data_IF_310911958858
#
_entry.id   IF_310911958858
#
_cell.length_a   1.000
_cell.length_b   1.000
_cell.length_c   1.000
_cell.angle_alpha   90.00
_cell.angle_beta   90.00
_cell.angle_gamma   90.00
#
_symmetry.space_group_name_H-M   'P 1'
#
loop_
_entity.id
_entity.type
_entity.pdbx_description
1 polymer ?
#
# COMPACT_ATOMS: atom_id res chain seq x y z
N UNK A 1 -0.18 5.30 0.91
CA UNK A 1 0.41 4.44 1.77
C UNK A 1 -0.07 2.85 0.80
N UNK A 2 0.70 1.89 1.63
CA UNK A 2 0.69 0.19 0.45
C UNK A 2 0.95 -0.56 1.83
N UNK A 3 0.36 -1.68 1.36
CA UNK A 3 0.81 -2.94 2.04
C UNK A 3 1.53 -3.95 1.05
N UNK A 4 2.74 -4.33 1.90
CA UNK A 4 3.23 -5.61 1.19
C UNK A 4 2.48 -6.60 2.34
N UNK A 5 2.23 -7.84 1.72
CA UNK A 5 2.44 -8.89 1.55
C UNK A 5 2.58 -10.31 1.25
N UNK A 6 1.64 -11.35 2.29
CA UNK A 6 2.47 -12.79 1.79
C UNK A 6 1.62 -13.34 0.43
N UNK A 7 0.54 -12.71 0.02
CA UNK A 7 -0.19 -13.47 -0.79
C UNK A 7 -1.03 -12.24 -1.68
N UNK A 8 -1.44 -12.55 -2.84
CA UNK A 8 -2.20 -11.86 -4.17
C UNK A 8 -3.66 -11.86 -3.32
N UNK A 9 -4.08 -12.31 -2.49
CA UNK A 9 -5.55 -12.65 -2.17
C UNK A 9 -5.66 -12.42 -0.75
N UNK A 10 -6.31 -11.26 -0.29
CA UNK A 10 -6.20 -10.47 0.69
C UNK A 10 -7.30 -11.27 2.11
N UNK A 11 -7.65 -12.50 1.72
CA UNK A 11 -8.45 -13.46 2.33
C UNK A 11 -7.44 -14.25 2.90
N UNK A 12 -6.00 -14.24 2.69
CA UNK A 12 -5.27 -15.64 2.76
C UNK A 12 -3.86 -14.49 3.19
N UNK A 13 -3.71 -13.70 2.82
CA UNK A 13 -3.04 -12.83 3.18
C UNK A 13 -2.45 -12.35 4.62
N UNK A 14 -1.03 -12.81 4.92
CA UNK A 14 -0.34 -12.38 6.25
C UNK A 14 0.29 -10.35 5.97
N UNK A 15 0.08 -9.30 6.44
CA UNK A 15 0.73 -8.51 6.19
C UNK A 15 2.79 -8.50 6.67
N UNK A 16 3.54 -8.42 5.90
CA UNK A 16 5.01 -8.07 6.08
C UNK A 16 5.81 -6.84 6.40
N UNK A 17 4.91 -5.53 5.93
CA UNK A 17 4.97 -4.54 6.30
C UNK A 17 4.03 -3.44 5.47
N UNK A 18 4.15 -2.03 5.95
CA UNK A 18 3.50 -1.02 5.23
C UNK A 18 4.21 0.07 5.08
N UNK A 19 3.92 0.88 3.81
CA UNK A 19 4.96 1.78 3.50
C UNK A 19 4.05 3.11 3.28
N UNK A 20 4.49 4.14 3.95
CA UNK A 20 4.10 5.73 3.83
C UNK A 20 4.75 6.80 3.28
N UNK A 21 4.17 8.00 2.47
CA UNK A 21 4.60 9.23 1.94
C UNK A 21 4.06 9.91 1.97
N UNK A 22 4.39 10.82 2.72
CA UNK A 22 3.42 12.28 3.00
C UNK A 22 4.33 13.76 2.98
N UNK A 23 5.23 13.50 1.70
CA UNK A 23 6.27 14.35 1.37
C UNK A 23 7.04 13.74 0.20
N UNK A 24 7.13 14.61 -0.95
CA UNK A 24 7.69 13.85 -2.27
C UNK A 24 8.95 13.86 -1.98
N UNK A 25 9.27 12.57 -2.65
CA UNK A 25 10.54 12.00 -2.47
C UNK A 25 11.54 11.33 -0.94
N UNK A 26 9.85 11.44 -0.10
CA UNK A 26 10.46 10.87 1.24
C UNK A 26 9.25 9.74 1.18
N UNK A 27 9.97 8.55 1.24
CA UNK A 27 8.72 7.48 1.62
C UNK A 27 9.49 6.91 3.15
N UNK A 28 8.65 5.82 3.54
CA UNK A 28 8.97 5.24 5.03
C UNK A 28 8.92 3.70 4.51
N UNK A 29 9.17 2.83 5.25
CA UNK A 29 8.61 1.44 5.43
C UNK A 29 8.89 0.75 6.86
N UNK A 30 7.93 0.52 6.87
CA UNK A 30 7.76 -0.23 8.30
C UNK A 30 7.63 -1.80 8.27
N UNK A 31 8.78 -2.19 8.22
CA UNK A 31 8.61 -3.87 8.29
C UNK A 31 7.76 -4.61 9.64
N UNK A 32 6.94 -5.57 9.53
CA UNK A 32 6.26 -5.56 10.71
C UNK A 32 7.12 -7.13 11.18
N UNK A 33 7.53 -7.97 10.62
CA UNK A 33 8.15 -8.78 11.14
C UNK A 33 9.79 -9.15 11.58
N UNK A 34 10.27 -7.79 11.55
CA UNK A 34 11.65 -7.51 11.27
C UNK A 34 12.47 -6.62 12.53
N UNK A 35 10.94 -6.27 13.18
CA UNK A 35 11.49 -5.43 14.39
C UNK A 35 11.24 -6.16 15.91
N UNK A 36 12.84 -5.73 16.17
CA UNK A 36 13.39 -7.06 17.47
C UNK A 36 12.70 -6.20 18.71
N UNK A 37 12.44 -4.98 18.76
CA UNK A 37 12.10 -4.06 19.96
C UNK A 37 10.89 -3.80 20.31
N UNK A 38 9.85 -3.55 18.82
CA UNK A 38 8.59 -3.30 18.91
C UNK A 38 7.49 -4.42 18.58
N UNK A 39 6.73 -4.68 19.52
CA UNK A 39 5.71 -5.63 19.21
C UNK A 39 4.46 -5.81 18.19
N UNK A 40 3.95 -6.79 17.53
CA UNK A 40 2.90 -6.39 16.46
C UNK A 40 1.63 -5.62 17.36
N UNK A 41 1.36 -5.82 18.17
CA UNK A 41 0.41 -5.30 19.01
C UNK A 41 0.95 -3.87 19.07
N UNK A 42 1.58 -3.59 19.35
CA UNK A 42 2.38 -2.07 19.46
C UNK A 42 2.06 -0.75 18.12
N UNK A 43 2.60 -1.87 16.78
CA UNK A 43 2.69 -1.59 15.79
C UNK A 43 0.95 -1.39 15.21
N UNK A 44 0.19 -2.53 15.71
CA UNK A 44 -1.24 -2.51 15.35
C UNK A 44 -1.88 -1.21 15.79
N UNK A 45 -1.41 -0.93 17.12
CA UNK A 45 -1.82 0.22 18.11
C UNK A 45 -1.63 1.26 17.23
N UNK A 46 -0.13 1.43 16.87
CA UNK A 46 -0.17 2.95 16.07
C UNK A 46 -0.42 3.24 14.79
N UNK A 47 -0.80 1.84 13.82
CA UNK A 47 -1.30 1.81 12.90
C UNK A 47 -2.93 2.47 12.69
N UNK A 48 -3.19 1.72 13.84
CA UNK A 48 -4.87 2.22 14.12
C UNK A 48 -5.54 3.60 14.37
N UNK A 49 -4.41 4.48 15.40
CA UNK A 49 -4.72 5.82 15.29
C UNK A 49 -4.36 6.31 13.88
N UNK A 50 -3.76 5.89 13.10
CA UNK A 50 -3.18 6.64 11.85
C UNK A 50 -5.08 6.60 10.84
N UNK A 51 -5.17 5.23 10.82
CA UNK A 51 -5.91 4.51 9.55
C UNK A 51 -7.42 5.06 10.29
N UNK A 52 -8.14 4.98 11.29
CA UNK A 52 -8.93 5.27 11.88
C UNK A 52 -9.62 6.68 12.11
N UNK A 53 -8.48 7.59 11.97
CA UNK A 53 -8.94 9.03 12.08
C UNK A 53 -9.20 9.55 10.46
N UNK A 54 -10.57 9.87 10.80
CA UNK A 54 -10.78 10.68 9.51
C UNK A 54 -10.08 11.64 8.62
N UNK A 55 -9.42 12.15 10.15
CA UNK A 55 -8.90 13.47 9.66
C UNK A 55 -7.62 13.74 8.66
N UNK A 56 -6.81 12.36 8.74
CA UNK A 56 -5.76 11.96 8.44
C UNK A 56 -6.20 11.56 6.93
N UNK A 57 -6.13 11.79 5.96
CA UNK A 57 -6.44 11.82 4.54
C UNK A 57 -5.72 10.51 3.88
N UNK A 58 -5.77 10.15 3.19
CA UNK A 58 -4.87 8.38 2.81
C UNK A 58 -5.49 8.49 1.33
N UNK A 59 -4.30 8.85 0.41
CA UNK A 59 -3.91 8.44 -0.50
C UNK A 59 -3.44 6.79 -0.89
N UNK A 60 -3.55 5.85 -2.03
CA UNK A 60 -3.41 4.71 -2.47
C UNK A 60 -3.97 4.56 -3.96
N UNK A 61 -3.04 3.51 -4.31
CA UNK A 61 -3.33 2.32 -5.28
C UNK A 61 -4.51 1.69 -5.35
N UNK A 62 -5.46 1.18 -5.69
CA UNK A 62 -6.59 0.13 -5.15
C UNK A 62 -6.55 -0.28 -3.78
N UNK A 63 -6.99 0.66 -3.39
CA UNK A 63 -7.22 0.77 -1.96
C UNK A 63 -8.09 -0.17 -1.34
N UNK A 64 -8.64 -1.06 -2.02
CA UNK A 64 -9.65 -1.65 -1.71
C UNK A 64 -8.98 -2.68 -1.20
N UNK A 65 -7.74 -3.28 -1.78
CA UNK A 65 -6.86 -4.30 -1.68
C UNK A 65 -6.61 -4.21 0.25
N UNK A 66 -5.85 -3.12 0.78
CA UNK A 66 -5.14 -2.45 1.54
C UNK A 66 -6.47 -2.64 2.51
N UNK A 67 -7.89 -2.04 2.29
CA UNK A 67 -8.49 -2.06 3.16
C UNK A 67 -8.97 -3.37 3.81
N UNK A 68 -8.94 -4.44 3.28
CA UNK A 68 -9.57 -5.67 3.52
C UNK A 68 -7.89 -6.16 4.32
N UNK A 69 -6.29 -5.60 3.88
CA UNK A 69 -5.80 -6.56 5.47
C UNK A 69 -5.78 -5.39 6.34
N UNK A 70 -5.64 -4.55 6.51
CA UNK A 70 -6.45 -3.23 7.64
C UNK A 70 -7.54 -3.79 8.46
N UNK A 71 -8.75 -4.32 7.55
CA UNK A 71 -9.79 -5.44 8.09
C UNK A 71 -8.99 -6.58 9.18
N UNK A 72 -8.75 -7.50 8.46
CA UNK A 72 -7.85 -8.68 9.02
C UNK A 72 -7.26 -8.03 10.44
N UNK A 73 -6.55 -7.12 10.37
CA UNK A 73 -5.83 -6.56 11.36
C UNK A 73 -7.04 -6.24 12.14
N UNK A 74 -8.00 -5.45 12.51
CA UNK A 74 -9.23 -5.20 12.96
C UNK A 74 -9.02 -3.52 13.04
N UNK A 75 -8.76 -2.68 12.14
CA UNK A 75 -8.24 -1.51 12.11
C UNK A 75 -9.37 -1.35 10.75
N UNK A 76 -10.27 -0.38 11.42
CA UNK A 76 -11.27 -0.04 10.31
C UNK A 76 -11.37 1.19 9.63
N UNK A 77 -10.55 1.29 8.49
CA UNK A 77 -9.71 2.59 7.41
C UNK A 77 -10.56 3.89 7.42
N UNK A 78 -10.85 4.54 7.69
CA UNK A 78 -11.49 5.87 7.22
C UNK A 78 -10.20 6.79 6.56
N UNK A 79 -10.83 7.94 6.34
CA UNK A 79 -10.10 9.01 5.51
C UNK A 79 -9.70 8.93 4.00
N UNK A 80 -10.14 7.96 3.86
CA UNK A 80 -9.77 7.54 2.06
C UNK A 80 -10.18 8.80 1.25
N UNK A 81 -9.07 9.37 1.21
CA UNK A 81 -9.58 10.65 0.10
C UNK A 81 -9.27 10.26 -1.69
N UNK A 82 -8.54 9.64 -1.82
CA UNK A 82 -7.62 9.39 -3.27
C UNK A 82 -7.39 7.93 -3.61
N UNK A 83 -7.69 7.25 -4.99
CA UNK A 83 -7.16 6.20 -5.34
C UNK A 83 -6.62 6.45 -7.09
N UNK A 84 -5.46 6.12 -6.97
CA UNK A 84 -5.00 6.61 -8.17
C UNK A 84 -5.16 5.66 -9.29
N UNK A 85 -5.88 4.06 -9.18
CA UNK A 85 -6.13 3.63 -9.83
C UNK A 85 -7.60 3.99 -10.66
N UNK A 86 -8.78 4.15 -9.38
CA UNK A 86 -9.70 5.21 -10.05
C UNK A 86 -10.01 6.04 -10.38
N UNK A 87 -8.71 6.99 -10.14
CA UNK A 87 -8.72 8.55 -10.95
C UNK A 87 -8.04 8.09 -12.20
N UNK A 88 -7.19 7.49 -12.43
CA UNK A 88 -6.57 7.13 -13.93
C UNK A 88 -7.93 6.47 -15.12
N UNK A 89 -8.63 5.46 -13.92
CA UNK A 89 -9.77 5.10 -14.68
C UNK A 89 -11.02 6.03 -15.37
N UNK A 90 -11.04 6.72 -14.67
CA UNK A 90 -12.46 7.79 -14.61
C UNK A 90 -11.42 9.05 -15.78
N UNK A 91 -10.56 8.94 -15.95
CA UNK A 91 -9.57 10.31 -16.93
C UNK A 91 -10.08 9.55 -18.20
N UNK A 92 -9.84 7.65 -18.51
CA UNK A 92 -9.73 7.24 -19.74
C UNK A 92 -9.82 5.80 -19.06
N UNK A 93 -11.45 5.73 -19.38
CA UNK A 93 -11.90 4.49 -19.31
C UNK A 93 -11.73 3.20 -20.45
N UNK A 94 -11.50 4.12 -21.33
CA UNK A 94 -10.93 3.50 -22.33
C UNK A 94 -9.53 2.33 -22.36
N UNK A 95 -8.80 2.68 -21.39
CA UNK A 95 -7.03 2.22 -21.59
C UNK A 95 -7.56 1.02 -20.92
N UNK A 96 -6.64 -0.18 -21.15
CA UNK A 96 -6.64 -1.17 -20.59
C UNK A 96 -6.28 -1.55 -19.86
N UNK A 97 -5.64 -0.60 -19.04
CA UNK A 97 -4.46 -1.13 -17.62
C UNK A 97 -4.45 0.46 -16.78
N UNK A 98 -4.73 0.23 -15.89
CA UNK A 98 -4.80 1.32 -14.47
C UNK A 98 -3.77 0.87 -13.71
N UNK A 99 -2.65 -0.05 -13.47
CA UNK A 99 -1.65 -0.27 -12.32
C UNK A 99 -0.82 0.61 -12.11
N UNK A 100 -0.21 0.79 -11.19
CA UNK A 100 0.76 1.71 -10.71
C UNK A 100 1.79 2.24 -11.44
N UNK A 101 2.11 0.98 -12.00
CA UNK A 101 3.39 1.18 -13.27
C UNK A 101 2.94 1.70 -14.23
N UNK A 102 2.17 1.35 -15.08
CA UNK A 102 1.86 2.29 -15.92
C UNK A 102 1.50 3.57 -16.13
N UNK A 103 0.63 3.75 -14.85
CA UNK A 103 0.01 5.10 -14.37
C UNK A 103 1.70 6.05 -13.72
N UNK A 104 3.00 5.67 -13.01
CA UNK A 104 3.81 6.36 -12.88
C UNK A 104 4.39 6.67 -14.50
N UNK A 105 4.63 6.01 -15.27
CA UNK A 105 5.23 5.78 -16.47
C UNK A 105 4.68 7.02 -17.52
N UNK A 106 3.39 7.06 -17.38
CA UNK A 106 2.43 8.14 -18.18
C UNK A 106 2.65 9.40 -17.56
N UNK A 107 2.54 9.62 -16.03
CA UNK A 107 2.50 11.24 -15.59
C UNK A 107 3.53 11.33 -15.14
N UNK A 108 5.16 10.82 -15.21
CA UNK A 108 5.97 10.82 -14.18
C UNK A 108 7.12 10.86 -15.28
N UNK A 109 7.03 10.00 -16.05
CA UNK A 109 7.59 9.44 -17.08
C UNK A 109 8.87 8.99 -16.09
N UNK A 110 8.41 7.95 -15.19
CA UNK A 110 9.21 7.34 -14.00
C UNK A 110 9.06 5.83 -14.39
N UNK A 111 9.62 5.20 -14.63
CA UNK A 111 9.82 3.36 -14.43
C UNK A 111 9.82 2.94 -13.26
N UNK A 112 9.15 2.35 -12.40
CA UNK A 112 9.15 1.77 -11.25
C UNK A 112 9.99 0.23 -11.58
N UNK A 113 10.84 0.32 -10.74
CA UNK A 113 11.63 -0.99 -10.40
C UNK A 113 10.46 -2.33 -10.13
N UNK A 114 10.83 -3.16 -10.75
CA UNK A 114 10.42 -4.90 -10.14
C UNK A 114 11.17 -5.23 -8.98
N UNK A 115 9.76 -5.76 -8.37
CA UNK A 115 9.73 -6.83 -7.58
C UNK A 115 11.00 -7.59 -7.58
N UNK A 116 11.16 -8.48 -8.54
CA UNK A 116 12.25 -8.86 -9.01
C UNK A 116 14.14 -8.72 -9.23
N UNK A 117 14.08 -7.12 -9.36
CA UNK A 117 14.70 -6.52 -9.48
C UNK A 117 14.97 -5.96 -8.03
N UNK A 118 14.41 -5.68 -6.74
CA UNK A 118 14.49 -5.87 -5.58
C UNK A 118 15.01 -6.91 -4.76
N UNK A 119 14.33 -8.02 -4.89
CA UNK A 119 14.23 -9.20 -4.03
C UNK A 119 15.28 -10.21 -5.01
N UNK A 120 15.55 -10.09 -6.15
CA UNK A 120 16.55 -11.09 -6.60
C UNK A 120 15.77 -12.28 -7.55
N UNK A 121 15.97 -12.16 -8.92
CA UNK A 121 15.41 -13.48 -9.24
C UNK A 121 15.38 -15.07 -8.87
N UNK A 122 13.96 -15.05 -8.53
CA UNK A 122 13.45 -16.76 -8.43
C UNK A 122 13.37 -16.90 -6.62
N UNK A 123 13.20 -15.37 -5.78
CA UNK A 123 13.10 -15.83 -4.87
C UNK A 123 11.28 -15.30 -4.19
N UNK A 124 10.63 -16.05 -3.96
CA UNK A 124 9.41 -15.91 -3.59
C UNK A 124 9.15 -15.36 -1.86
N UNK A 125 8.21 -14.33 -1.75
CA UNK A 125 7.94 -14.02 -0.66
C UNK A 125 7.84 -15.01 0.45
#
# INVERSE_FOLDING_TARGET
FDFETTHYDPMRASPVGVSFCWKEGESYYIPFNALKDISQEEITRELKAIFEDSKIKKIGQNIKYDLLILKNMGIALKGIEFDTMVASYLLNPSKSNHNLKSISLEYLARAMSSIEELIGKGKPF
#
